data_IF_928295567811
#
_entry.id   IF_928295567811
#
_cell.length_a   1.000
_cell.length_b   1.000
_cell.length_c   1.000
_cell.angle_alpha   90.00
_cell.angle_beta   90.00
_cell.angle_gamma   90.00
#
_symmetry.space_group_name_H-M   'P 1'
#
loop_
_entity.id
_entity.type
_entity.pdbx_description
1 polymer ?
#
# COMPACT_ATOMS: atom_id res chain seq x y z
N UNK A 1 -9.09 -3.01 -8.12
CA UNK A 1 -7.73 -3.21 -9.25
C UNK A 1 -7.54 -2.70 -10.69
N UNK A 2 -6.56 -2.39 -10.92
CA UNK A 2 -6.23 -1.68 -12.29
C UNK A 2 -5.74 -2.63 -13.42
N UNK A 3 -6.67 -2.77 -14.53
CA UNK A 3 -6.35 -3.62 -15.97
C UNK A 3 -5.75 -2.38 -16.95
N UNK A 4 -4.47 -2.41 -17.44
CA UNK A 4 -4.16 -1.87 -18.49
C UNK A 4 -4.69 -2.18 -19.81
N UNK A 5 -4.80 -1.49 -20.71
CA UNK A 5 -4.72 -1.63 -21.62
C UNK A 5 -4.15 -2.83 -22.71
N UNK A 6 -4.81 -3.93 -23.20
CA UNK A 6 -3.71 -4.99 -23.59
C UNK A 6 -3.84 -6.29 -22.72
N UNK A 7 -3.56 -5.81 -21.34
CA UNK A 7 -2.97 -6.65 -20.36
C UNK A 7 -4.78 -8.35 -20.43
N UNK A 8 -4.37 -9.74 -20.22
CA UNK A 8 -5.61 -10.40 -19.93
C UNK A 8 -5.02 -11.59 -19.08
N UNK A 9 -4.11 -11.39 -18.35
CA UNK A 9 -3.33 -12.29 -17.23
C UNK A 9 -3.70 -11.67 -15.98
N UNK A 10 -3.84 -12.43 -15.10
CA UNK A 10 -3.73 -11.88 -13.85
C UNK A 10 -2.62 -11.35 -13.11
N UNK A 11 -1.52 -12.17 -13.16
CA UNK A 11 0.28 -11.49 -13.14
C UNK A 11 0.30 -10.15 -13.60
N UNK A 12 -0.18 -10.04 -14.95
CA UNK A 12 0.07 -8.69 -15.46
C UNK A 12 -0.62 -7.42 -14.71
N UNK A 13 -2.09 -7.58 -14.07
CA UNK A 13 -2.99 -6.83 -13.17
C UNK A 13 -2.30 -6.69 -12.19
N UNK A 14 -1.69 -7.82 -11.33
CA UNK A 14 -1.22 -7.22 -10.42
C UNK A 14 0.28 -6.51 -10.15
N UNK A 15 1.26 -6.73 -11.71
CA UNK A 15 2.33 -6.63 -11.62
C UNK A 15 2.24 -4.88 -12.03
N UNK A 16 1.29 -4.54 -12.28
CA UNK A 16 1.09 -2.54 -12.57
C UNK A 16 1.97 -1.83 -11.83
N UNK A 17 2.57 -0.97 -11.67
CA UNK A 17 3.54 -0.66 -10.74
C UNK A 17 2.63 1.35 -10.85
N UNK A 18 1.62 1.26 -11.71
CA UNK A 18 1.32 2.74 -11.93
C UNK A 18 -0.24 2.39 -12.55
N UNK A 19 -1.40 3.12 -12.03
CA UNK A 19 -2.27 3.55 -12.65
C UNK A 19 -2.61 4.35 -13.86
N UNK A 20 -3.49 4.70 -14.48
CA UNK A 20 -3.53 6.02 -15.24
C UNK A 20 -4.26 6.76 -14.88
N UNK A 21 -4.24 7.91 -15.27
CA UNK A 21 -4.85 9.12 -15.19
C UNK A 21 -6.27 9.67 -14.96
N UNK A 22 -7.16 8.59 -15.55
CA UNK A 22 -8.26 8.56 -15.49
C UNK A 22 -8.58 7.43 -13.96
N UNK A 23 -7.94 6.24 -13.60
CA UNK A 23 -8.13 5.70 -12.72
C UNK A 23 -7.63 6.31 -11.00
N UNK A 24 -6.61 7.00 -11.16
CA UNK A 24 -6.52 8.17 -10.19
C UNK A 24 -7.82 9.02 -9.69
N UNK A 25 -8.34 9.86 -11.09
CA UNK A 25 -9.49 10.60 -10.83
C UNK A 25 -10.62 9.82 -10.34
N UNK A 26 -10.67 8.31 -10.54
CA UNK A 26 -11.79 7.21 -10.30
C UNK A 26 -11.34 7.19 -8.98
N UNK A 27 -10.51 6.79 -8.08
CA UNK A 27 -10.02 6.84 -7.09
C UNK A 27 -10.25 7.59 -5.71
N UNK A 28 -10.36 9.11 -6.40
CA UNK A 28 -10.34 10.32 -5.98
C UNK A 28 -12.00 10.29 -5.60
N UNK A 29 -13.45 9.77 -6.38
CA UNK A 29 -14.31 9.47 -6.34
C UNK A 29 -14.50 9.23 -5.28
N UNK A 30 -14.04 7.54 -5.17
CA UNK A 30 -14.15 6.59 -4.21
C UNK A 30 -14.22 6.76 -2.88
N UNK A 31 -12.75 7.43 -2.44
CA UNK A 31 -12.88 7.88 -1.52
C UNK A 31 -11.16 8.81 -1.29
N UNK A 32 -10.61 8.93 0.32
CA UNK A 32 -9.89 9.90 -0.17
C UNK A 32 -8.59 9.25 0.38
N UNK A 33 -7.57 9.53 -0.63
CA UNK A 33 -5.88 9.27 -0.57
C UNK A 33 -5.51 9.50 0.97
N UNK A 34 -5.08 8.59 1.96
CA UNK A 34 -4.80 8.08 3.08
C UNK A 34 -3.37 8.11 3.01
N UNK A 35 -2.48 8.72 4.14
CA UNK A 35 -1.05 7.76 4.40
C UNK A 35 -1.34 6.67 5.35
N UNK A 36 -0.65 5.55 5.20
CA UNK A 36 -1.00 4.28 5.87
C UNK A 36 -0.92 4.75 7.53
N UNK A 37 0.79 5.82 7.20
CA UNK A 37 1.37 5.74 8.81
C UNK A 37 0.86 6.76 9.29
N UNK A 38 1.06 6.20 10.77
CA UNK A 38 0.50 7.40 11.75
C UNK A 38 -1.38 7.21 11.21
N UNK A 39 -2.26 6.33 10.59
CA UNK A 39 -3.29 6.17 10.28
C UNK A 39 -3.89 5.20 11.25
N UNK A 40 -4.82 5.73 12.62
CA UNK A 40 -5.83 5.71 13.55
C UNK A 40 -6.86 4.97 13.12
N UNK A 41 -7.22 5.18 11.96
CA UNK A 41 -8.89 4.46 11.44
C UNK A 41 -8.48 3.02 11.20
N UNK A 42 -9.89 2.62 10.98
CA UNK A 42 -9.79 1.30 10.16
C UNK A 42 -8.72 1.10 9.29
N UNK A 43 -7.82 -0.32 9.34
CA UNK A 43 -6.55 -0.19 8.19
C UNK A 43 -6.98 -1.32 7.42
N UNK A 44 -7.70 -2.54 7.37
CA UNK A 44 -8.14 -3.62 6.77
C UNK A 44 -7.15 -4.40 6.75
N UNK A 45 -5.79 -4.33 7.63
CA UNK A 45 -4.52 -5.58 7.68
C UNK A 45 -3.86 -4.45 6.68
N UNK A 46 -3.51 -3.59 6.36
CA UNK A 46 -2.30 -2.97 6.22
C UNK A 46 -1.79 -2.26 7.25
N UNK A 47 -0.39 -2.15 6.92
CA UNK A 47 0.49 -1.73 7.89
C UNK A 47 0.38 0.20 7.98
N UNK A 48 0.26 0.35 9.59
CA UNK A 48 0.40 1.81 9.96
C UNK A 48 1.62 2.32 10.38
N UNK A 49 2.75 1.18 11.02
CA UNK A 49 3.35 1.54 11.82
C UNK A 49 5.01 1.57 11.13
N UNK A 50 4.94 1.45 10.17
CA UNK A 50 6.45 1.59 9.01
C UNK A 50 7.08 3.13 9.25
N UNK A 51 8.06 3.58 9.57
CA UNK A 51 8.59 4.63 9.27
C UNK A 51 9.47 5.10 8.37
N UNK A 52 9.55 6.07 7.42
CA UNK A 52 10.24 5.98 6.37
C UNK A 52 11.52 6.26 7.08
N UNK A 53 13.08 5.34 7.23
CA UNK A 53 14.33 5.30 7.31
C UNK A 53 14.70 7.13 7.58
N UNK A 54 14.42 7.89 6.95
CA UNK A 54 14.60 9.70 6.83
C UNK A 54 14.45 10.25 8.07
N UNK A 55 13.30 9.62 8.61
CA UNK A 55 12.94 9.87 10.54
C UNK A 55 13.70 9.46 11.44
N UNK A 56 14.16 8.55 11.24
CA UNK A 56 15.21 7.72 12.45
C UNK A 56 16.08 8.18 12.34
N UNK A 57 16.52 9.21 12.14
CA UNK A 57 17.92 10.03 12.05
C UNK A 57 19.02 9.18 11.65
N UNK A 58 20.27 9.64 12.16
CA UNK A 58 21.48 8.65 11.70
C UNK A 58 21.57 7.46 12.57
N UNK A 59 22.54 6.23 11.95
CA UNK A 59 22.27 5.03 12.82
C UNK A 59 23.08 4.91 14.19
N UNK A 60 22.51 4.79 15.37
CA UNK A 60 23.59 4.47 16.20
C UNK A 60 24.29 3.76 16.30
N UNK A 61 25.57 4.34 16.48
CA UNK A 61 26.95 3.18 16.66
C UNK A 61 26.99 2.47 17.27
N UNK A 62 26.09 2.08 18.44
CA UNK A 62 26.21 0.76 19.45
C UNK A 62 25.21 0.39 18.97
N UNK A 63 24.43 0.37 18.06
CA UNK A 63 23.29 -0.77 17.42
C UNK A 63 23.09 -1.07 16.02
N UNK A 64 24.04 -0.90 15.02
CA UNK A 64 23.45 -1.08 13.86
C UNK A 64 22.32 -2.27 13.15
N UNK A 65 22.35 -3.33 14.07
CA UNK A 65 21.76 -4.25 13.38
C UNK A 65 19.74 -3.81 13.89
N UNK A 66 20.00 -3.19 15.41
CA UNK A 66 18.69 -3.06 15.57
C UNK A 66 18.28 -2.22 15.07
N UNK A 67 19.16 -0.65 14.17
CA UNK A 67 18.31 0.24 13.42
C UNK A 67 18.11 -0.45 11.97
N UNK A 68 18.86 -1.43 11.15
CA UNK A 68 18.53 -1.73 10.32
C UNK A 68 17.35 -2.60 10.18
N UNK A 69 16.98 -3.21 11.56
CA UNK A 69 15.61 -3.88 11.47
C UNK A 69 14.55 -3.02 11.62
N UNK A 70 15.07 -1.39 11.87
CA UNK A 70 14.21 -0.71 12.57
C UNK A 70 13.35 -0.09 10.82
N UNK A 71 14.44 -0.05 10.09
CA UNK A 71 14.30 0.52 8.40
C UNK A 71 13.92 -0.23 7.48
N UNK A 72 14.48 -1.89 7.90
CA UNK A 72 14.21 -2.60 6.85
C UNK A 72 12.88 -3.33 6.72
N UNK A 73 11.90 -2.71 7.03
CA UNK A 73 10.78 -2.94 6.56
C UNK A 73 10.06 -1.42 5.70
N UNK A 74 10.66 -0.93 4.85
CA UNK A 74 9.45 -0.16 3.58
C UNK A 74 8.07 -1.16 4.16
N UNK A 75 7.27 -0.43 4.55
CA UNK A 75 5.98 -0.96 5.27
C UNK A 75 5.22 -1.99 4.10
N UNK A 76 4.79 -3.15 4.68
CA UNK A 76 4.82 -4.76 3.56
C UNK A 76 3.63 -4.48 2.95
N UNK A 77 2.48 -3.31 2.64
CA UNK A 77 1.45 -3.06 2.24
C UNK A 77 1.44 -1.55 1.78
N UNK A 78 2.64 -0.62 1.52
CA UNK A 78 2.72 0.23 0.98
C UNK A 78 2.36 1.73 1.66
N UNK A 79 2.48 3.05 1.28
CA UNK A 79 2.41 4.03 1.97
C UNK A 79 1.66 5.00 1.85
N UNK A 80 0.52 4.27 0.97
CA UNK A 80 -1.10 5.12 1.17
C UNK A 80 -2.05 4.24 0.84
N UNK A 81 -3.50 4.59 0.89
CA UNK A 81 -4.70 3.96 0.83
C UNK A 81 -5.38 4.66 0.15
N UNK A 82 -6.56 4.78 -0.37
CA UNK A 82 -7.96 4.72 -0.36
C UNK A 82 -8.90 4.33 0.68
N UNK A 83 -9.40 5.70 1.51
CA UNK A 83 -10.62 5.18 2.11
C UNK A 83 -11.52 5.85 2.11
N UNK A 84 -13.13 5.46 2.60
CA UNK A 84 -14.17 6.03 2.75
C UNK A 84 -14.71 5.72 4.04
N UNK A 85 -15.06 7.10 4.86
CA UNK A 85 -15.62 6.65 6.19
C UNK A 85 -16.64 7.99 5.85
N UNK A 86 -17.63 6.85 4.90
CA UNK A 86 -19.37 8.07 5.13
C UNK A 86 -20.44 7.34 6.35
N UNK A 87 -20.25 8.71 6.96
CA UNK A 87 -20.94 8.76 8.38
C UNK A 87 -22.10 8.53 7.97
N UNK A 88 -22.45 8.54 6.69
CA UNK A 88 -24.38 8.70 6.50
C UNK A 88 -24.67 7.03 6.73
N UNK A 89 -23.57 6.21 7.03
CA UNK A 89 -23.92 4.57 6.67
C UNK A 89 -23.48 3.80 8.17
N UNK A 90 -22.74 4.79 8.88
CA UNK A 90 -21.50 4.28 9.66
C UNK A 90 -20.47 3.17 9.94
N UNK A 91 -20.74 3.25 8.50
CA UNK A 91 -19.12 2.17 8.17
C UNK A 91 -18.16 2.75 7.43
N UNK A 92 -16.75 2.43 8.08
CA UNK A 92 -15.35 2.92 7.64
C UNK A 92 -14.61 1.81 6.82
N UNK A 93 -14.67 1.91 5.29
CA UNK A 93 -14.11 1.42 3.99
C UNK A 93 -12.99 1.71 3.56
N UNK A 94 -11.79 0.34 3.78
CA UNK A 94 -10.59 1.09 3.62
C UNK A 94 -10.08 -0.15 2.47
N UNK A 95 -9.68 0.38 1.31
CA UNK A 95 -9.68 -0.59 -0.31
C UNK A 95 -7.91 -0.45 -0.11
N UNK A 96 -7.84 -2.12 -1.00
CA UNK A 96 -6.76 -2.51 -1.07
C UNK A 96 -6.53 -2.28 -2.33
N UNK A 97 -5.28 -1.66 -2.79
CA UNK A 97 -5.28 -0.82 -4.53
C UNK A 97 -4.03 -1.50 -4.69
N UNK A 98 -4.50 -2.12 -5.92
CA UNK A 98 -3.50 -3.17 -6.31
C UNK A 98 -1.98 -1.83 -6.92
N UNK A 99 -1.71 -1.06 -7.22
CA UNK A 99 -0.86 -0.17 -7.90
C UNK A 99 -0.40 0.69 -6.73
N UNK A 100 -0.65 0.70 -5.02
CA UNK A 100 -0.60 1.45 -4.33
C UNK A 100 0.17 0.14 -3.27
N UNK A 101 -0.02 -0.98 -3.31
CA UNK A 101 0.78 -1.85 -2.48
C UNK A 101 2.06 -2.29 -3.48
N UNK A 102 3.04 -2.62 -2.59
CA UNK A 102 4.39 -2.69 -2.74
C UNK A 102 4.66 -3.31 -4.22
N UNK A 103 5.23 -3.47 -5.24
CA UNK A 103 5.96 -4.15 -5.95
C UNK A 103 7.17 -4.57 -5.80
N UNK A 104 7.57 -5.67 -6.10
CA UNK A 104 8.68 -6.65 -5.27
C UNK A 104 9.10 -6.76 -6.93
N UNK A 105 10.37 -6.86 -7.10
CA UNK A 105 11.16 -7.34 -8.17
C UNK A 105 11.88 -8.60 -7.91
N UNK A 106 11.11 -9.42 -9.29
CA UNK A 106 11.73 -10.72 -9.46
C UNK A 106 10.55 -12.08 -8.77
N UNK A 107 9.56 -11.14 -8.21
CA UNK A 107 7.91 -12.18 -7.90
C UNK A 107 7.12 -11.47 -9.11
N UNK A 108 7.44 -12.49 -9.58
CA UNK A 108 6.43 -12.27 -11.32
C UNK A 108 4.60 -12.94 -10.66
N UNK A 109 4.51 -13.54 -9.51
CA UNK A 109 3.18 -13.80 -8.68
C UNK A 109 2.75 -12.56 -7.88
N UNK A 110 3.56 -11.80 -7.57
CA UNK A 110 3.21 -10.33 -6.97
C UNK A 110 2.56 -10.79 -5.47
N UNK A 111 3.15 -12.19 -4.74
CA UNK A 111 2.00 -12.86 -4.40
C UNK A 111 1.78 -12.04 -2.99
N UNK A 112 2.61 -11.13 -2.21
CA UNK A 112 1.85 -10.12 -1.48
C UNK A 112 1.00 -9.13 -2.08
N UNK A 113 0.94 -8.83 -2.78
CA UNK A 113 -0.68 -8.08 -3.51
C UNK A 113 -1.74 -9.40 -3.31
N UNK A 114 -1.26 -10.50 -4.03
CA UNK A 114 -2.59 -11.49 -3.43
C UNK A 114 -3.05 -11.66 -2.77
N UNK A 115 -2.01 -11.60 -1.75
CA UNK A 115 -2.79 -12.05 -0.21
C UNK A 115 -3.17 -10.72 0.60
N UNK A 116 -3.17 -9.69 0.22
CA UNK A 116 -4.57 -8.64 0.91
C UNK A 116 -5.32 -8.84 -0.04
N UNK A 117 -5.36 -8.91 -1.56
CA UNK A 117 -6.59 -8.81 -2.40
C UNK A 117 -7.65 -9.84 -2.64
N UNK A 118 -7.14 -11.15 -2.30
CA UNK A 118 -7.59 -12.43 -2.58
C UNK A 118 -8.29 -12.74 -1.23
N UNK A 119 -7.99 -12.29 0.13
CA UNK A 119 -8.58 -12.68 0.95
C UNK A 119 -10.02 -11.39 1.89
#
# INVERSE_FOLDING_TARGET
MYCAAGQLAEDDWFGNRTGSAEFDAFLSVVGQKIRLRGWTGYAAGLDTKCMPATLLGSPPVHSPNLWRRLIRSPGNTGEFTVVNDSTLAGYEVTYHVSTLLPYIEGDSQQIQRKRHIGN
#
